data_IF_171501624071
#
_entry.id   IF_171501624071
#
_cell.length_a   1.000
_cell.length_b   1.000
_cell.length_c   1.000
_cell.angle_alpha   90.00
_cell.angle_beta   90.00
_cell.angle_gamma   90.00
#
_symmetry.space_group_name_H-M   'P 1'
#
loop_
_entity.id
_entity.type
_entity.pdbx_description
1 polymer ?
#
# COMPACT_ATOMS: atom_id res chain seq x y z
N UNK A 1 10.26 5.38 19.75
CA UNK A 1 9.09 5.96 18.83
C UNK A 1 9.32 6.59 17.31
N UNK A 2 9.41 5.96 16.42
CA UNK A 2 9.54 6.58 14.87
C UNK A 2 8.25 7.14 14.95
N UNK A 3 8.32 8.53 14.54
CA UNK A 3 7.95 9.13 13.42
C UNK A 3 6.17 9.46 13.25
N UNK A 4 5.74 10.25 14.09
CA UNK A 4 4.20 11.27 13.91
C UNK A 4 4.39 11.83 13.04
N UNK A 5 5.70 12.56 12.41
CA UNK A 5 6.19 13.62 11.07
C UNK A 5 5.48 12.90 9.97
N UNK A 6 6.51 11.73 9.48
CA UNK A 6 5.63 11.41 8.46
C UNK A 6 4.21 11.17 8.69
N UNK A 7 3.67 10.72 9.16
CA UNK A 7 1.89 10.88 9.29
C UNK A 7 1.36 11.99 8.87
N UNK A 8 1.59 13.30 9.74
CA UNK A 8 1.59 14.65 9.66
C UNK A 8 1.67 15.31 7.85
N UNK A 9 2.89 14.73 7.28
CA UNK A 9 3.01 15.01 6.05
C UNK A 9 1.90 14.27 5.04
N UNK A 10 0.91 13.35 4.81
CA UNK A 10 0.12 12.85 4.26
C UNK A 10 -0.96 13.86 4.82
N UNK A 11 -1.27 14.34 5.41
CA UNK A 11 -2.93 15.37 6.09
C UNK A 11 -3.03 16.90 5.00
N UNK A 12 -1.69 16.96 5.24
CA UNK A 12 -1.82 18.84 4.35
C UNK A 12 -1.07 18.70 2.72
N UNK A 13 -0.54 17.83 1.99
CA UNK A 13 -0.06 18.11 0.93
C UNK A 13 -1.63 18.06 -0.06
N UNK A 14 -1.85 18.96 -0.15
CA UNK A 14 -2.96 18.94 -1.79
C UNK A 14 -2.01 20.55 -2.24
N UNK A 15 -1.80 20.83 -3.23
CA UNK A 15 -2.02 21.17 -4.69
C UNK A 15 -0.82 20.39 -5.28
N UNK A 16 -1.27 20.03 -6.43
CA UNK A 16 -0.52 20.04 -7.94
C UNK A 16 0.15 18.80 -8.58
N UNK A 17 0.90 17.66 -8.10
CA UNK A 17 1.68 16.71 -8.39
C UNK A 17 2.18 15.32 -7.56
N UNK A 18 0.99 15.22 -6.99
CA UNK A 18 0.97 13.79 -6.23
C UNK A 18 0.27 12.58 -6.25
N UNK A 19 -0.18 12.00 -7.73
CA UNK A 19 -0.70 11.28 -7.69
C UNK A 19 -0.20 9.70 -8.60
N UNK A 20 1.14 9.53 -8.87
CA UNK A 20 1.73 8.21 -9.50
C UNK A 20 2.71 7.72 -8.63
N UNK A 21 3.66 7.66 -7.95
CA UNK A 21 4.93 7.85 -7.19
C UNK A 21 5.40 7.37 -5.95
N UNK A 22 4.06 7.23 -5.03
CA UNK A 22 4.09 6.76 -3.60
C UNK A 22 2.81 5.65 -3.08
N UNK A 23 1.76 5.63 -4.16
CA UNK A 23 1.01 5.01 -3.38
C UNK A 23 1.39 2.69 -3.67
N UNK A 24 2.51 2.96 -4.46
CA UNK A 24 2.76 1.68 -5.48
C UNK A 24 3.65 0.99 -5.14
N UNK A 25 4.04 1.19 -4.71
CA UNK A 25 5.97 0.60 -4.08
C UNK A 25 5.63 -0.98 -3.49
N UNK A 26 6.15 -1.60 -3.90
CA UNK A 26 6.42 -2.96 -3.62
C UNK A 26 7.27 -3.36 -2.53
N UNK A 27 6.66 -3.88 -1.20
CA UNK A 27 7.34 -4.31 -0.48
C UNK A 27 8.27 -5.83 -0.38
N UNK A 28 9.65 -6.04 -0.21
CA UNK A 28 9.87 -7.13 0.08
C UNK A 28 9.62 -7.94 1.54
N UNK A 29 9.12 -7.21 2.24
CA UNK A 29 8.70 -7.92 3.78
C UNK A 29 7.46 -6.87 4.14
N UNK A 30 6.41 -7.09 5.35
CA UNK A 30 5.48 -7.09 5.49
C UNK A 30 5.73 -5.79 6.51
N UNK A 31 5.06 -4.59 6.43
CA UNK A 31 5.34 -3.14 7.31
C UNK A 31 4.42 -3.42 8.66
N UNK A 32 4.15 -4.82 8.94
CA UNK A 32 3.61 -5.15 10.38
C UNK A 32 4.34 -6.10 10.89
N UNK A 33 4.17 -7.39 10.09
CA UNK A 33 4.35 -8.81 10.75
C UNK A 33 5.67 -8.98 10.21
N UNK A 34 6.74 -8.41 9.09
CA UNK A 34 7.70 -8.00 8.96
C UNK A 34 8.38 -9.76 7.91
N UNK A 35 7.01 -10.78 7.63
CA UNK A 35 7.30 -11.69 7.24
C UNK A 35 7.86 -11.35 5.65
N UNK A 36 8.33 -12.27 5.30
CA UNK A 36 9.19 -11.61 3.25
C UNK A 36 7.59 -12.15 2.69
N UNK A 37 7.67 -11.18 1.72
CA UNK A 37 6.05 -10.98 1.02
C UNK A 37 6.03 -10.36 -1.00
N UNK A 38 7.29 -10.23 -0.79
CA UNK A 38 7.71 -9.95 -2.87
C UNK A 38 7.16 -10.77 -3.43
N UNK A 39 6.86 -12.44 -3.08
CA UNK A 39 6.35 -13.43 -4.28
C UNK A 39 4.84 -13.69 -3.62
N UNK A 40 4.48 -13.24 -2.65
CA UNK A 40 2.94 -13.77 -2.03
C UNK A 40 1.88 -13.16 -3.47
N UNK A 41 1.04 -14.26 -4.34
CA UNK A 41 0.23 -14.14 -4.71
C UNK A 41 -0.94 -12.85 -4.48
N UNK A 42 -1.07 -13.43 -2.76
CA UNK A 42 -2.12 -11.87 -2.12
C UNK A 42 -1.43 -10.64 -2.31
N UNK A 43 -0.45 -10.19 -2.11
CA UNK A 43 0.14 -9.08 -1.75
C UNK A 43 0.46 -9.02 -3.21
N UNK A 44 0.74 -9.18 -4.05
CA UNK A 44 0.85 -8.74 -5.59
C UNK A 44 -0.39 -8.44 -6.26
N UNK A 45 -1.15 -9.40 -5.92
CA UNK A 45 -2.44 -9.19 -6.58
C UNK A 45 -3.67 -7.90 -5.78
N UNK A 46 -3.83 -8.19 -4.61
CA UNK A 46 -4.35 -7.78 -3.56
C UNK A 46 -4.46 -6.77 -2.67
N UNK A 47 -2.91 -6.58 -2.39
CA UNK A 47 -1.89 -5.79 -1.79
C UNK A 47 -2.08 -6.12 0.37
N UNK A 48 -2.65 -7.42 0.44
CA UNK A 48 -2.38 -8.03 1.12
C UNK A 48 -1.77 -9.01 1.68
N UNK A 49 -1.15 -8.77 2.82
CA UNK A 49 -0.06 -10.11 3.50
C UNK A 49 -0.70 -11.21 3.63
N UNK A 50 0.04 -12.48 3.40
CA UNK A 50 -0.69 -13.80 3.37
C UNK A 50 -0.83 -13.92 4.73
N UNK A 51 0.37 -13.46 6.08
CA UNK A 51 1.20 -14.51 7.05
C UNK A 51 0.40 -13.63 8.20
N UNK A 52 -0.04 -11.99 8.08
CA UNK A 52 -1.00 -11.54 9.12
C UNK A 52 -2.30 -10.84 8.69
N UNK A 53 -2.33 -10.81 7.96
CA UNK A 53 -3.56 -10.38 6.80
C UNK A 53 -3.50 -8.49 6.60
N UNK A 54 -2.69 -8.30 6.95
CA UNK A 54 -2.40 -6.72 6.96
C UNK A 54 -2.61 -5.93 5.38
N UNK A 55 -3.65 -5.16 5.45
CA UNK A 55 -3.96 -4.80 4.44
C UNK A 55 -3.53 -3.44 3.69
N UNK A 56 -2.57 -3.29 2.79
CA UNK A 56 -1.57 -1.56 2.41
C UNK A 56 -2.87 -1.16 1.69
N UNK A 57 -2.66 0.24 1.65
CA UNK A 57 -3.74 1.22 1.13
C UNK A 57 -3.03 1.16 -0.34
N UNK A 58 -4.46 1.17 -1.49
CA UNK A 58 -4.53 0.86 -2.83
C UNK A 58 -4.86 2.06 -3.41
N UNK A 59 -4.86 2.68 -3.88
CA UNK A 59 -5.65 4.17 -4.64
C UNK A 59 -7.39 3.46 -5.13
N UNK A 60 -7.50 4.74 -5.23
CA UNK A 60 -9.40 4.36 -5.62
C UNK A 60 -9.37 3.57 -6.82
N UNK A 61 -8.50 3.78 -7.70
CA UNK A 61 -8.32 3.47 -9.16
C UNK A 61 -8.44 1.73 -9.23
N UNK A 62 -7.07 1.38 -8.85
CA UNK A 62 -6.45 0.23 -8.53
C UNK A 62 -7.77 -1.10 -7.64
N UNK A 63 -8.54 0.05 -6.69
CA UNK A 63 -9.78 -0.88 -5.95
C UNK A 63 -10.70 -0.84 -6.81
N UNK A 64 -11.31 -0.46 -7.72
CA UNK A 64 -12.11 -0.69 -8.62
C UNK A 64 -11.58 -1.34 -9.47
N UNK A 65 -10.55 -1.62 -10.19
CA UNK A 65 -9.86 -2.69 -10.80
C UNK A 65 -10.21 -3.78 -10.00
N UNK A 66 -9.34 -4.23 -9.51
CA UNK A 66 -9.77 -5.16 -8.58
C UNK A 66 -11.26 -5.61 -8.11
N UNK A 67 -12.35 -4.86 -8.22
CA UNK A 67 -13.26 -5.08 -7.82
C UNK A 67 -14.90 -5.39 -9.09
N UNK A 68 -13.84 -4.68 -10.39
CA UNK A 68 -14.67 -4.55 -11.65
C UNK A 68 -14.52 -6.27 -12.39
N UNK A 69 -15.32 -6.51 -13.47
CA UNK A 69 -15.87 -7.99 -13.87
C UNK A 69 -14.50 -7.22 -15.52
N UNK A 70 -13.62 -8.30 -16.35
CA UNK A 70 -12.95 -7.90 -17.08
C UNK A 70 -13.76 -7.87 -18.40
#
# INVERSE_FOLDING_TARGET
>A
MRNLANFLVHLFNREGEADRTYLSVVHDRCLFCEEPISDSPSYLTYRVCPYCRFHYTVTARERIELLADK
#
